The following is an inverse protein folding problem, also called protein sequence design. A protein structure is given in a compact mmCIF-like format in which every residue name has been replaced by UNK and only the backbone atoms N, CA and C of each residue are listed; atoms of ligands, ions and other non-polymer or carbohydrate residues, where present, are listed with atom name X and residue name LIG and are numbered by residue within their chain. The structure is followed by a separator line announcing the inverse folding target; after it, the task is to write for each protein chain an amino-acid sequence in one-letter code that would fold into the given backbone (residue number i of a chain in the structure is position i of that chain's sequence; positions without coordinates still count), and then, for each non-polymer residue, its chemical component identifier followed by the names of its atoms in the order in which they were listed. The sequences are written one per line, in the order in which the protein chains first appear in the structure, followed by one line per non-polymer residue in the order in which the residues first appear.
data_IF_187185263660
#
_entry.id   IF_187185263660
#
_cell.length_a   1.000
_cell.length_b   1.000
_cell.length_c   1.000
_cell.angle_alpha   90.00
_cell.angle_beta   90.00
_cell.angle_gamma   90.00
#
_symmetry.space_group_name_H-M   'P 1'
#
loop_
_entity.id
_entity.type
_entity.pdbx_description
1 polymer ?
#
# COMPACT_ATOMS: atom_id res chain seq x y z
N UNK A 1 10.25 36.61 -24.29
CA UNK A 1 10.72 34.65 -24.08
C UNK A 1 9.71 33.99 -24.33
N UNK A 2 9.86 32.82 -24.51
CA UNK A 2 8.46 31.70 -24.30
C UNK A 2 8.35 31.98 -23.31
N UNK A 3 7.07 31.49 -22.44
CA UNK A 3 6.71 31.51 -21.16
C UNK A 3 5.65 30.71 -20.93
N UNK A 4 5.51 29.89 -19.78
CA UNK A 4 4.30 28.77 -19.45
C UNK A 4 3.74 29.32 -18.38
N UNK A 5 2.54 29.36 -18.59
CA UNK A 5 1.42 29.75 -17.41
C UNK A 5 0.83 28.90 -17.04
N UNK A 6 0.61 28.38 -15.89
CA UNK A 6 -1.01 27.32 -15.47
C UNK A 6 -2.13 28.09 -14.32
N UNK A 7 -2.97 27.98 -15.10
CA UNK A 7 -3.72 28.47 -14.40
C UNK A 7 -4.98 27.38 -13.43
N UNK A 8 -6.15 27.18 -12.93
CA UNK A 8 -6.73 26.87 -11.99
C UNK A 8 -6.13 26.26 -10.49
N UNK A 9 -7.21 25.48 -9.76
CA UNK A 9 -6.75 25.07 -8.80
C UNK A 9 -5.84 23.68 -8.55
N UNK A 10 -4.52 24.47 -8.05
CA UNK A 10 -3.16 22.96 -7.70
C UNK A 10 -3.77 22.14 -6.88
N UNK A 11 -3.79 21.24 -6.37
CA UNK A 11 -3.40 20.33 -5.25
C UNK A 11 -2.84 20.94 -4.61
N UNK A 12 -3.27 20.96 -2.92
CA UNK A 12 -2.51 21.24 -2.01
C UNK A 12 -1.13 20.51 -1.65
N UNK A 13 -0.44 21.56 -1.77
CA UNK A 13 1.54 21.14 -1.63
C UNK A 13 1.94 20.89 -3.05
N UNK A 14 1.19 20.70 -4.15
CA UNK A 14 2.28 21.28 -5.42
C UNK A 14 2.39 22.74 -5.67
N UNK A 15 3.12 22.91 -6.31
CA UNK A 15 3.46 24.00 -7.16
C UNK A 15 3.71 24.14 -8.73
N UNK A 16 3.56 24.98 -9.06
CA UNK A 16 4.08 25.44 -10.80
C UNK A 16 5.22 26.26 -11.07
N UNK A 17 6.45 26.05 -11.46
CA UNK A 17 7.45 27.08 -11.89
C UNK A 17 7.40 26.68 -13.40
N UNK A 18 7.57 28.05 -14.47
CA UNK A 18 8.00 27.92 -15.62
C UNK A 18 9.56 28.39 -15.28
N UNK A 19 10.41 27.59 -16.10
CA UNK A 19 11.66 27.57 -16.46
C UNK A 19 12.32 28.46 -17.46
N UNK A 20 11.73 28.94 -17.92
CA UNK A 20 11.83 29.72 -18.98
C UNK A 20 12.36 29.79 -20.36
N UNK A 21 12.88 28.16 -20.38
CA UNK A 21 13.66 27.49 -21.54
C UNK A 21 12.26 26.69 -22.13
N UNK A 22 11.32 26.99 -22.50
CA UNK A 22 10.24 26.37 -23.04
C UNK A 22 9.67 25.26 -21.99
N UNK A 23 10.03 25.01 -21.03
CA UNK A 23 9.89 23.64 -19.93
C UNK A 23 9.18 24.68 -18.98
N UNK A 24 8.42 23.47 -18.19
CA UNK A 24 7.62 24.29 -16.78
C UNK A 24 8.03 22.68 -16.12
N UNK A 25 7.58 22.98 -14.21
CA UNK A 25 7.66 22.01 -13.52
C UNK A 25 5.95 22.56 -12.81
N UNK A 26 5.67 20.80 -12.86
CA UNK A 26 4.57 21.16 -11.34
C UNK A 26 5.42 19.94 -10.50
N UNK A 27 5.70 20.59 -9.46
CA UNK A 27 6.46 19.51 -7.98
C UNK A 27 5.61 19.92 -6.76
N UNK A 28 5.90 18.92 -6.00
CA UNK A 28 5.86 18.94 -4.33
C UNK A 28 5.03 17.81 -4.50
N UNK A 29 4.82 17.45 -2.63
CA UNK A 29 3.60 16.53 -2.88
C UNK A 29 2.15 16.94 -2.16
N UNK A 30 0.99 16.32 -2.73
CA UNK A 30 -0.08 16.39 -2.54
C UNK A 30 -0.10 16.06 -1.06
N UNK A 31 -0.46 16.64 -0.64
CA UNK A 31 -1.42 17.11 0.72
C UNK A 31 -1.96 15.64 1.35
N UNK A 32 -2.33 15.46 2.29
CA UNK A 32 -2.68 14.16 3.03
C UNK A 32 -4.37 14.21 2.74
N UNK A 33 -5.17 13.40 2.31
CA UNK A 33 -6.49 12.74 2.51
C UNK A 33 -7.22 13.34 1.53
N UNK A 34 -7.21 13.61 -0.13
CA UNK A 34 -7.84 14.01 -0.89
C UNK A 34 -7.53 13.05 -2.28
N UNK A 35 -9.03 11.67 -2.64
CA UNK A 35 -8.86 11.83 -3.58
C UNK A 35 -9.82 12.83 -4.61
N UNK A 36 -9.45 12.86 -5.63
CA UNK A 36 -10.01 14.36 -6.21
C UNK A 36 -9.39 14.43 -7.87
N UNK A 37 -10.15 15.06 -8.36
CA UNK A 37 -9.60 15.81 -9.98
C UNK A 37 -9.73 17.04 -10.08
N UNK A 38 -8.35 17.92 -10.49
CA UNK A 38 -7.67 19.06 -10.71
C UNK A 38 -8.36 19.66 -11.81
N UNK A 39 -8.99 19.83 -12.88
CA UNK A 39 -8.78 20.77 -14.08
C UNK A 39 -8.28 21.61 -13.91
N UNK A 40 -6.88 21.89 -14.17
CA UNK A 40 -6.05 23.04 -15.06
C UNK A 40 -6.28 23.05 -16.57
N UNK A 41 -5.50 24.02 -16.93
CA UNK A 41 -5.09 24.57 -18.14
C UNK A 41 -3.74 25.53 -18.19
N UNK A 42 -3.14 25.17 -19.18
CA UNK A 42 -1.33 25.44 -19.26
C UNK A 42 -1.80 26.19 -20.23
N UNK A 43 -1.02 27.43 -20.38
CA UNK A 43 -0.85 28.63 -21.13
C UNK A 43 0.62 28.33 -21.53
N UNK A 44 1.28 28.32 -23.25
CA UNK A 44 2.04 28.40 -23.61
C UNK A 44 2.39 30.09 -24.53
N UNK A 45 3.01 30.69 -24.05
CA UNK A 45 3.22 31.91 -25.33
C UNK A 45 4.39 32.48 -25.45
N UNK A 46 4.65 32.66 -26.96
CA UNK A 46 6.08 33.51 -27.46
C UNK A 46 6.07 35.15 -27.20
N UNK A 47 4.81 35.39 -26.90
CA UNK A 47 4.99 36.97 -26.63
C UNK A 47 4.49 37.30 -28.70
N UNK A 48 3.58 36.18 -29.73
CA UNK A 48 3.77 36.62 -30.71
C UNK A 48 2.52 35.62 -30.82
N UNK A 49 1.28 36.54 -31.71
CA UNK A 49 0.02 35.71 -32.01
C UNK A 49 -0.53 35.33 -30.58
N UNK A 50 -1.47 34.38 -30.95
CA UNK A 50 -2.30 34.17 -29.93
C UNK A 50 -1.55 32.76 -29.34
N UNK A 51 -1.83 32.64 -27.67
CA UNK A 51 -1.12 31.84 -27.23
C UNK A 51 -1.78 30.26 -27.32
N UNK A 52 -1.07 29.24 -27.41
CA UNK A 52 -1.57 28.18 -26.86
C UNK A 52 -2.03 27.65 -25.68
N UNK A 53 -3.65 26.77 -25.83
CA UNK A 53 -3.81 26.23 -24.40
C UNK A 53 -3.87 24.97 -24.58
N UNK A 54 -3.73 24.33 -23.21
CA UNK A 54 -3.87 22.82 -23.63
C UNK A 54 -4.59 22.91 -21.78
N UNK A 55 -5.59 21.81 -21.52
CA UNK A 55 -6.51 21.32 -20.79
C UNK A 55 -5.64 20.12 -19.88
N UNK A 56 -5.33 20.36 -18.52
CA UNK A 56 -4.71 18.94 -17.92
C UNK A 56 -5.67 18.72 -16.47
N UNK A 57 -5.57 17.64 -16.60
CA UNK A 57 -6.07 17.19 -15.16
C UNK A 57 -5.00 16.78 -13.83
N UNK A 58 -5.09 16.68 -12.96
CA UNK A 58 -4.18 16.39 -12.06
C UNK A 58 -5.51 15.50 -11.14
N UNK A 59 -5.13 13.96 -11.29
CA UNK A 59 -5.58 12.82 -10.47
C UNK A 59 -5.03 13.13 -8.94
N UNK A 60 -5.32 13.41 -7.92
CA UNK A 60 -4.25 12.99 -6.41
C UNK A 60 -5.80 11.90 -6.04
N UNK A 61 -4.82 10.88 -6.09
CA UNK A 61 -4.76 9.24 -5.08
C UNK A 61 -5.26 9.53 -3.67
N UNK A 62 -5.92 8.73 -2.97
CA UNK A 62 -5.61 8.75 -1.34
C UNK A 62 -4.20 7.53 -1.49
N UNK A 63 -3.16 7.52 -0.30
CA UNK A 63 -2.22 6.70 -0.37
C UNK A 63 -3.11 5.54 0.44
N UNK A 64 -2.38 4.16 0.38
CA UNK A 64 -2.48 3.49 1.40
C UNK A 64 -2.39 3.60 2.28
N UNK A 65 -3.65 3.36 3.60
CA UNK A 65 -3.21 3.10 4.42
C UNK A 65 -3.33 1.86 5.18
N UNK A 66 -2.50 1.42 5.88
CA UNK A 66 -2.57 0.00 6.75
C UNK A 66 -2.30 0.05 8.51
N UNK A 67 -3.55 -0.87 8.81
CA UNK A 67 -3.46 -0.79 9.96
C UNK A 67 -4.19 -1.97 10.57
N UNK A 68 -3.32 -2.77 11.59
CA UNK A 68 -4.35 -4.08 12.57
C UNK A 68 -5.23 -3.44 13.10
N UNK A 69 -6.54 -3.79 13.51
CA UNK A 69 -7.85 -3.51 14.55
C UNK A 69 -7.53 -4.36 15.31
N UNK A 70 -7.02 -6.04 15.26
CA UNK A 70 -6.84 -7.10 16.13
C UNK A 70 -5.66 -6.95 17.00
N UNK A 71 -6.14 -7.27 18.63
CA UNK A 71 -4.87 -7.01 19.34
C UNK A 71 -3.77 -7.71 19.08
N UNK A 72 -2.36 -7.49 19.75
CA UNK A 72 -1.40 -7.87 19.50
C UNK A 72 -1.43 -9.57 19.72
N UNK A 73 -1.89 -10.10 20.78
CA UNK A 73 -1.51 -10.95 21.48
C UNK A 73 -3.16 -11.72 21.99
N UNK A 74 -2.88 -13.27 22.27
CA UNK A 74 -4.07 -13.56 22.82
C UNK A 74 -3.73 -14.91 23.05
N UNK A 75 -4.62 -15.86 23.96
CA UNK A 75 -4.04 -16.92 24.62
C UNK A 75 -4.93 -18.03 24.01
N UNK A 76 -4.58 -19.15 23.94
CA UNK A 76 -5.57 -20.37 23.39
C UNK A 76 -4.74 -21.44 24.58
N UNK A 77 -5.66 -21.82 25.12
CA UNK A 77 -5.56 -23.12 26.39
C UNK A 77 -5.53 -24.33 25.10
N UNK A 78 -4.39 -25.31 25.76
CA UNK A 78 -4.25 -26.09 24.88
C UNK A 78 -4.82 -27.34 25.24
N UNK A 79 -4.99 -28.45 24.34
CA UNK A 79 -5.84 -29.37 24.19
C UNK A 79 -7.83 -29.23 23.69
N UNK A 80 -7.41 -27.60 23.41
CA UNK A 80 -8.97 -26.87 23.46
C UNK A 80 -9.35 -26.42 21.67
N UNK A 81 -9.99 -26.82 21.29
CA UNK A 81 -10.03 -25.61 19.91
C UNK A 81 -10.25 -24.17 19.91
N UNK A 82 -9.50 -23.39 19.34
CA UNK A 82 -9.60 -22.39 19.59
C UNK A 82 -9.75 -21.32 18.06
N UNK A 83 -10.24 -20.58 17.72
CA UNK A 83 -10.31 -19.83 16.71
C UNK A 83 -9.75 -18.22 16.97
N UNK A 84 -8.35 -17.55 16.16
CA UNK A 84 -8.37 -16.08 16.88
C UNK A 84 -8.33 -15.46 14.99
N UNK A 85 -9.30 -14.25 14.73
CA UNK A 85 -9.28 -13.61 14.03
C UNK A 85 -8.15 -12.56 13.91
N UNK A 86 -7.31 -12.06 12.97
CA UNK A 86 -6.83 -11.04 12.63
C UNK A 86 -7.11 -10.42 11.45
N UNK A 87 -7.57 -9.10 11.66
CA UNK A 87 -7.78 -7.82 10.58
C UNK A 87 -7.67 -7.31 10.81
N UNK A 88 -7.19 -6.27 8.99
CA UNK A 88 -6.57 -5.05 9.21
C UNK A 88 -7.56 -3.85 8.93
N UNK A 89 -7.38 -2.43 8.70
CA UNK A 89 -8.04 -1.66 8.13
C UNK A 89 -7.09 -1.35 6.72
N UNK A 90 -7.34 -1.87 5.56
CA UNK A 90 -6.30 -1.26 4.57
C UNK A 90 -7.17 -1.14 3.00
N UNK A 91 -6.82 -0.10 2.68
CA UNK A 91 -7.28 0.44 0.88
C UNK A 91 -5.96 0.26 0.15
N UNK A 92 -5.96 -0.18 -0.89
CA UNK A 92 -6.43 -1.47 -1.13
C UNK A 92 -6.37 -2.76 -0.36
N UNK A 93 -7.11 -3.25 0.09
CA UNK A 93 -7.31 -4.31 1.02
C UNK A 93 -5.36 -5.50 0.81
N UNK A 94 -5.23 -5.19 2.48
CA UNK A 94 -4.35 -5.45 2.37
C UNK A 94 -3.91 -7.43 2.71
N UNK A 95 -2.78 -8.02 2.38
CA UNK A 95 -2.49 -9.61 1.85
C UNK A 95 -1.46 -9.65 3.15
N UNK A 96 -2.18 -10.39 4.17
CA UNK A 96 -1.72 -11.42 5.50
C UNK A 96 -0.62 -12.34 5.12
N UNK A 97 0.45 -12.26 6.27
CA UNK A 97 1.62 -13.55 5.78
C UNK A 97 1.78 -13.18 7.69
N UNK A 98 1.99 -14.86 7.93
CA UNK A 98 2.81 -15.07 8.88
C UNK A 98 3.76 -15.25 8.75
N UNK A 99 4.78 -14.86 9.65
CA UNK A 99 6.55 -14.57 9.78
C UNK A 99 6.78 -15.51 11.33
N UNK A 100 8.13 -16.17 11.55
CA UNK A 100 8.26 -16.96 12.69
C UNK A 100 7.58 -18.51 12.82
N UNK A 101 7.63 -19.43 14.08
CA UNK A 101 7.51 -20.43 13.95
C UNK A 101 5.63 -20.79 14.58
N UNK A 102 5.35 -21.29 14.38
CA UNK A 102 3.74 -21.38 15.19
C UNK A 102 4.36 -22.69 16.13
N UNK A 103 3.29 -22.34 17.16
CA UNK A 103 2.98 -23.49 17.94
C UNK A 103 2.70 -24.41 17.29
N UNK A 104 3.31 -26.12 18.38
CA UNK A 104 2.27 -27.16 17.08
C UNK A 104 1.22 -27.23 17.43
N UNK A 105 0.57 -27.48 16.66
CA UNK A 105 -1.42 -27.59 16.18
C UNK A 105 -1.72 -26.37 16.48
N UNK A 106 -1.06 -25.46 16.10
CA UNK A 106 -1.45 -23.90 15.72
C UNK A 106 -1.39 -24.05 13.66
N UNK A 107 -2.16 -23.50 13.43
CA UNK A 107 -2.30 -23.17 11.70
C UNK A 107 -2.30 -21.92 11.53
N UNK A 108 -1.78 -21.14 10.54
CA UNK A 108 -2.42 -19.67 10.16
C UNK A 108 -3.21 -19.82 9.26
N UNK A 109 -4.51 -18.86 8.24
CA UNK A 109 -4.97 -19.00 7.10
C UNK A 109 -5.31 -17.55 7.15
N UNK A 110 -4.39 -17.53 5.56
CA UNK A 110 -4.76 -16.17 5.16
C UNK A 110 -5.98 -16.31 4.19
N UNK A 111 -6.52 -15.30 4.03
CA UNK A 111 -8.04 -14.71 3.45
C UNK A 111 -7.69 -14.06 2.48
N UNK A 112 -8.58 -13.62 1.86
CA UNK A 112 -8.53 -12.03 0.40
C UNK A 112 -9.38 -11.14 1.66
N UNK A 113 -9.26 -9.90 1.38
CA UNK A 113 -9.33 -8.85 2.42
C UNK A 113 -9.06 -8.49 3.23
N UNK A 114 -8.07 -8.76 3.57
CA UNK A 114 -7.06 -8.06 4.75
C UNK A 114 -7.59 -8.71 6.05
N UNK A 115 -7.78 -10.06 5.67
CA UNK A 115 -8.80 -10.95 7.39
C UNK A 115 -7.53 -12.30 7.21
N UNK A 116 -7.45 -12.82 8.66
CA UNK A 116 -6.70 -13.95 8.61
C UNK A 116 -7.15 -14.42 9.92
N UNK A 117 -6.84 -16.37 10.07
CA UNK A 117 -7.20 -16.72 11.19
C UNK A 117 -5.57 -17.74 11.91
N UNK A 118 -5.70 -17.67 13.17
CA UNK A 118 -5.40 -18.67 13.50
C UNK A 118 -6.17 -19.51 14.26
N UNK A 119 -6.16 -21.26 13.82
CA UNK A 119 -6.91 -22.23 14.52
C UNK A 119 -6.18 -23.15 15.28
N UNK A 120 -6.73 -23.59 16.45
CA UNK A 120 -5.44 -24.87 17.02
C UNK A 120 -6.21 -26.33 16.63
N UNK A 121 -5.64 -27.06 16.24
CA UNK A 121 -5.41 -28.52 15.69
C UNK A 121 -4.83 -29.03 16.84
N UNK A 122 -5.50 -30.23 17.98
CA UNK A 122 -4.77 -30.56 18.79
C UNK A 122 -3.19 -30.59 18.16
N UNK A 123 -2.29 -29.73 19.30
CA UNK A 123 -1.18 -30.98 19.99
C UNK A 123 -0.10 -29.85 20.36
N UNK A 124 0.25 -29.66 21.46
CA UNK A 124 1.45 -29.02 22.49
C UNK A 124 2.40 -27.80 21.67
N UNK A 125 2.04 -26.80 22.90
CA UNK A 125 2.49 -25.30 22.81
C UNK A 125 3.94 -25.01 22.41
N UNK A 126 4.29 -23.71 21.84
CA UNK A 126 5.05 -22.74 22.02
C UNK A 126 5.05 -21.47 21.26
N UNK A 127 5.55 -20.46 21.67
CA UNK A 127 4.87 -18.80 21.38
C UNK A 127 5.48 -18.30 20.40
N UNK A 128 4.97 -17.38 19.86
CA UNK A 128 5.62 -16.53 18.48
C UNK A 128 4.60 -14.84 18.59
N UNK A 129 5.37 -14.20 17.94
CA UNK A 129 5.17 -12.79 17.36
C UNK A 129 4.79 -12.45 15.76
N UNK A 130 3.97 -12.15 15.71
CA UNK A 130 3.37 -11.66 14.48
C UNK A 130 3.64 -10.14 13.62
N UNK A 131 3.92 -10.20 12.22
CA UNK A 131 4.60 -8.78 11.93
C UNK A 131 3.39 -8.82 10.28
N UNK A 132 3.03 -7.76 10.28
CA UNK A 132 2.57 -7.51 8.77
C UNK A 132 3.69 -6.49 7.76
N UNK A 133 3.48 -6.56 6.28
CA UNK A 133 3.91 -6.08 5.54
C UNK A 133 3.06 -5.95 4.69
N UNK A 134 3.87 -3.95 3.46
CA UNK A 134 2.98 -3.79 2.87
C UNK A 134 3.81 -3.85 1.58
N UNK A 135 3.67 -4.70 0.32
CA UNK A 135 5.06 -4.72 -0.48
C UNK A 135 4.51 -3.40 -1.94
N UNK A 136 6.07 -2.50 -2.25
CA UNK A 136 5.85 -2.14 -3.27
C UNK A 136 7.83 -3.01 -3.33
N UNK A 137 7.77 -3.74 -4.08
CA UNK A 137 9.34 -4.22 -4.49
C UNK A 137 10.35 -4.32 -3.97
N UNK A 138 10.68 -5.25 -3.62
CA UNK A 138 12.16 -6.46 -4.14
C UNK A 138 12.19 -7.45 -3.61
N UNK A 139 12.95 -7.99 -3.95
CA UNK A 139 13.23 -10.07 -4.12
C UNK A 139 13.92 -10.03 -2.41
N UNK A 140 13.51 -11.41 -2.08
CA UNK A 140 14.45 -12.19 -1.36
C UNK A 140 14.52 -13.76 -1.71
N UNK A 141 15.92 -14.23 -2.03
CA UNK A 141 16.48 -15.42 -3.11
C UNK A 141 15.52 -16.34 -2.78
N UNK A 142 15.69 -17.78 -3.25
CA UNK A 142 15.52 -19.06 -3.03
C UNK A 142 15.77 -19.79 -2.10
N UNK A 143 14.84 -21.16 -1.49
CA UNK A 143 15.40 -22.29 -1.38
C UNK A 143 14.88 -23.11 -2.19
N UNK A 144 14.90 -23.94 -3.36
CA UNK A 144 14.94 -25.12 -3.58
C UNK A 144 13.95 -26.29 -2.50
N UNK A 145 13.17 -27.15 -2.38
CA UNK A 145 13.01 -27.81 -1.81
C UNK A 145 12.03 -28.86 -2.52
N UNK A 146 13.30 -29.84 -3.52
CA UNK A 146 12.56 -31.28 -4.23
C UNK A 146 12.20 -31.72 -3.13
N UNK A 147 10.84 -32.46 -3.65
CA UNK A 147 10.04 -33.62 -2.88
C UNK A 147 11.05 -35.39 -2.72
N UNK A 148 11.47 -36.03 -2.17
CA UNK A 148 11.37 -37.29 -2.08
C UNK A 148 10.60 -37.94 -1.12
N UNK A 149 9.80 -38.96 -1.40
CA UNK A 149 9.01 -39.65 -0.51
C UNK A 149 9.63 -40.91 -0.15
N UNK A 150 9.61 -41.29 1.15
CA UNK A 150 10.46 -42.70 1.31
C UNK A 150 10.25 -43.53 3.22
N UNK A 151 9.73 -44.23 2.98
CA UNK A 151 8.80 -45.04 4.17
C UNK A 151 9.74 -45.66 4.20
N UNK A 152 10.16 -45.58 5.78
CA UNK A 152 9.95 -47.42 6.62
C UNK A 152 10.12 -47.35 7.74
#
# INVERSE_FOLDING_TARGET
TPSLALSGRLPYGLHFTDAANSTGYIYGTPGRTIDASFPLEVTATNGVGTAARQSLEIHVALAPTAAFTTRASTQMTTRRYAKFEVSTLASPAARLTLSGRLPLGVRFFAKSGGHAYLNTFNLRLHSCKMTAWHDQGSECCETKAGWRTGSR
#
